data_IF_370662523650
#
_entry.id   IF_370662523650
#
_cell.length_a   1.000
_cell.length_b   1.000
_cell.length_c   1.000
_cell.angle_alpha   90.00
_cell.angle_beta   90.00
_cell.angle_gamma   90.00
#
_symmetry.space_group_name_H-M   'P 1'
#
loop_
_entity.id
_entity.type
_entity.pdbx_description
1 polymer ?
#
# COMPACT_ATOMS: atom_id res chain seq x y z
N UNK A 1 -11.62 21.88 -5.10
CA UNK A 1 -10.39 21.35 -5.65
C UNK A 1 -9.94 20.84 -4.61
N UNK A 2 -9.31 19.46 -4.47
CA UNK A 2 -8.31 19.27 -3.31
C UNK A 2 -7.07 19.16 -4.32
N UNK A 3 -5.81 20.02 -3.93
CA UNK A 3 -4.51 19.15 -4.65
C UNK A 3 -3.90 18.42 -3.77
N UNK A 4 -3.78 17.59 -4.76
CA UNK A 4 -2.69 16.04 -4.03
C UNK A 4 -1.55 16.67 -4.42
N UNK A 5 -0.75 16.12 -3.14
CA UNK A 5 1.05 16.40 -3.37
C UNK A 5 1.32 14.76 -3.66
N UNK A 6 2.43 15.34 -4.88
CA UNK A 6 2.91 14.21 -5.56
C UNK A 6 4.02 13.40 -4.70
N UNK A 7 3.53 12.29 -4.04
CA UNK A 7 4.79 11.78 -3.09
C UNK A 7 5.87 11.45 -3.69
N UNK A 8 6.17 11.25 -4.97
CA UNK A 8 7.77 11.12 -5.58
C UNK A 8 8.41 12.24 -5.49
N UNK A 9 7.56 13.58 -5.30
CA UNK A 9 8.37 14.66 -4.91
C UNK A 9 9.17 15.21 -3.45
N UNK A 10 8.48 14.15 -2.12
CA UNK A 10 8.82 14.49 -0.75
C UNK A 10 10.36 13.68 -1.35
N UNK A 11 11.56 14.06 -1.58
CA UNK A 11 13.09 13.57 -1.10
C UNK A 11 13.76 14.16 0.24
N UNK A 12 13.95 12.70 0.81
CA UNK A 12 14.08 12.46 2.20
C UNK A 12 15.68 12.81 2.00
N UNK A 13 16.62 14.15 2.59
CA UNK A 13 18.02 14.11 2.18
C UNK A 13 18.60 13.83 3.99
N UNK A 14 18.89 12.50 3.62
CA UNK A 14 20.11 12.40 3.95
C UNK A 14 20.81 10.88 3.32
N UNK A 15 21.65 10.86 2.64
CA UNK A 15 22.81 9.94 1.96
C UNK A 15 22.71 8.73 1.93
N UNK A 16 23.07 8.14 0.89
CA UNK A 16 23.34 7.02 0.73
C UNK A 16 21.45 6.83 0.04
N UNK A 17 21.65 6.20 -1.63
CA UNK A 17 20.87 6.33 -2.37
C UNK A 17 19.55 7.32 -2.50
N UNK A 18 19.02 7.87 -3.04
CA UNK A 18 18.12 8.98 -3.32
C UNK A 18 16.54 7.76 -3.15
N UNK A 19 16.23 7.35 -2.02
CA UNK A 19 15.08 6.58 -1.81
C UNK A 19 14.20 7.48 -1.39
N UNK A 20 13.10 7.86 -2.73
CA UNK A 20 11.84 7.96 -2.51
C UNK A 20 10.96 7.75 -1.42
N UNK A 21 10.12 9.03 -0.80
CA UNK A 21 9.54 8.51 0.56
C UNK A 21 8.26 7.22 0.14
N UNK A 22 8.14 7.33 -1.28
CA UNK A 22 6.85 5.98 -1.90
C UNK A 22 7.67 4.84 -1.62
N UNK A 23 8.95 4.84 -2.04
CA UNK A 23 9.86 3.86 -2.16
C UNK A 23 9.93 3.17 -0.89
N UNK A 24 10.48 3.93 0.07
CA UNK A 24 10.43 3.90 1.40
C UNK A 24 9.11 3.35 2.34
N UNK A 25 8.39 3.81 1.77
CA UNK A 25 6.74 2.98 2.20
C UNK A 25 6.62 1.98 1.78
N UNK A 26 6.82 1.49 0.55
CA UNK A 26 6.34 0.40 -0.10
C UNK A 26 7.22 -0.81 0.29
N UNK A 27 8.59 -0.14 0.40
CA UNK A 27 9.94 -1.21 1.24
C UNK A 27 9.36 -1.76 2.78
N UNK A 28 8.84 -0.53 3.69
CA UNK A 28 7.99 -1.28 4.73
C UNK A 28 6.37 -1.54 5.12
N UNK A 29 5.83 -1.13 3.90
CA UNK A 29 4.58 -2.11 3.69
C UNK A 29 4.69 -3.58 3.29
N UNK A 30 5.52 -4.06 2.74
CA UNK A 30 5.94 -5.19 1.95
C UNK A 30 6.55 -6.05 3.36
N UNK A 31 7.46 -5.57 4.12
CA UNK A 31 7.76 -6.22 5.73
C UNK A 31 6.71 -6.89 6.60
N UNK A 32 5.68 -5.52 6.13
CA UNK A 32 4.55 -5.41 7.41
C UNK A 32 3.58 -6.79 7.20
N UNK A 33 3.37 -6.78 5.58
CA UNK A 33 2.37 -7.68 5.17
C UNK A 33 3.20 -9.08 5.05
N UNK A 34 4.51 -9.21 5.08
CA UNK A 34 5.61 -10.74 5.41
C UNK A 34 5.46 -11.32 6.74
N UNK A 35 4.92 -10.23 7.81
CA UNK A 35 5.15 -10.80 9.10
C UNK A 35 4.33 -11.08 9.47
N UNK A 36 4.03 -12.55 11.10
CA UNK A 36 3.28 -12.58 11.80
C UNK A 36 2.08 -12.58 12.39
N UNK A 37 2.89 -11.11 12.45
CA UNK A 37 1.86 -10.04 13.32
C UNK A 37 0.49 -9.02 12.77
N UNK A 38 -0.24 -9.65 11.50
CA UNK A 38 -0.98 -9.38 10.41
C UNK A 38 -1.75 -8.24 11.06
N UNK A 39 -2.44 -8.41 12.23
CA UNK A 39 -3.65 -7.14 12.72
C UNK A 39 -3.10 -6.28 13.63
N UNK A 40 -1.72 -6.34 13.84
CA UNK A 40 -1.60 -5.13 14.20
C UNK A 40 -1.11 -3.97 13.12
N UNK A 41 -0.54 -4.56 12.28
CA UNK A 41 0.27 -3.20 11.51
C UNK A 41 -0.90 -2.44 10.63
N UNK A 42 -1.87 -3.09 10.73
CA UNK A 42 -3.24 -2.36 9.70
C UNK A 42 -3.73 -1.33 10.14
N UNK A 43 -3.96 -1.08 11.75
CA UNK A 43 -4.28 -0.20 12.01
C UNK A 43 -3.55 1.03 11.75
N UNK A 44 -2.28 1.20 11.99
CA UNK A 44 -0.73 1.94 11.25
C UNK A 44 -1.37 2.89 10.34
N UNK A 45 -2.06 2.14 9.10
CA UNK A 45 -1.91 2.38 7.74
C UNK A 45 -3.12 2.89 7.27
N UNK A 46 -4.00 2.32 8.09
CA UNK A 46 -6.02 2.48 7.82
C UNK A 46 -5.77 3.70 8.07
N UNK A 47 -6.78 4.65 7.49
CA UNK A 47 -7.60 5.96 7.37
C UNK A 47 -8.70 5.83 8.79
N UNK A 48 -7.75 6.78 10.27
CA UNK A 48 -8.19 7.14 10.84
C UNK A 48 -9.79 6.77 11.41
N UNK A 49 -9.86 8.18 10.23
CA UNK A 49 -11.73 8.58 9.94
C UNK A 49 -12.38 7.44 9.68
N UNK A 50 -12.27 6.10 9.44
CA UNK A 50 -12.38 5.09 8.99
C UNK A 50 -13.62 4.38 10.84
N UNK A 51 -12.81 4.69 11.59
CA UNK A 51 -13.47 4.59 13.23
C UNK A 51 -13.40 2.93 13.28
N UNK A 52 -12.35 2.61 12.78
CA UNK A 52 -12.44 0.70 12.87
C UNK A 52 -13.55 0.00 12.31
N UNK A 53 -14.44 0.73 11.22
CA UNK A 53 -15.02 0.12 10.43
C UNK A 53 -14.82 -0.20 9.04
N UNK A 54 -14.32 -0.84 9.22
CA UNK A 54 -13.69 -1.66 7.69
C UNK A 54 -13.43 -3.63 8.20
N UNK A 55 -13.26 -3.96 7.26
CA UNK A 55 -12.70 -5.70 7.26
C UNK A 55 -11.41 -5.41 7.27
N UNK A 56 -10.72 -5.85 8.33
CA UNK A 56 -9.31 -6.13 8.70
C UNK A 56 -8.43 -6.79 7.41
N UNK A 57 -9.27 -7.95 6.61
CA UNK A 57 -8.84 -8.62 5.88
C UNK A 57 -8.94 -7.87 4.52
N UNK A 58 -9.97 -7.09 4.48
CA UNK A 58 -10.22 -6.59 2.90
C UNK A 58 -9.08 -4.85 2.78
N UNK A 59 -8.88 -4.69 4.18
CA UNK A 59 -7.43 -3.95 4.31
C UNK A 59 -6.49 -4.09 4.00
N UNK A 60 -5.80 -5.38 4.11
CA UNK A 60 -4.64 -5.85 3.77
C UNK A 60 -4.82 -6.17 2.50
N UNK A 61 -5.68 -7.25 1.94
CA UNK A 61 -5.86 -7.10 0.78
C UNK A 61 -5.47 -6.03 0.16
N UNK A 62 -6.38 -4.63 0.42
CA UNK A 62 -6.50 -3.18 -0.44
C UNK A 62 -4.80 -2.91 -0.32
N UNK A 63 -3.88 -3.36 0.83
CA UNK A 63 -2.85 -2.29 1.18
C UNK A 63 -1.89 -3.52 -0.24
N UNK A 64 -2.25 -4.89 -0.44
CA UNK A 64 -0.99 -5.57 -0.82
C UNK A 64 -1.56 -5.14 -2.75
N UNK A 65 -2.70 -5.18 -3.05
CA UNK A 65 -2.67 -4.77 -4.54
C UNK A 65 -2.32 -2.99 -4.11
N UNK A 66 -2.65 -2.12 -3.81
CA UNK A 66 -1.69 -0.98 -3.77
C UNK A 66 -0.18 -1.07 -3.50
N UNK A 67 0.17 -1.63 -3.13
CA UNK A 67 2.12 -2.29 -2.71
C UNK A 67 2.63 -2.52 -4.30
N UNK A 68 1.65 -3.49 -5.23
CA UNK A 68 1.93 -4.33 -6.19
C UNK A 68 1.71 -3.49 -7.15
N UNK A 69 0.48 -2.24 -7.00
CA UNK A 69 0.55 -1.68 -8.90
C UNK A 69 1.73 -0.24 -8.28
N UNK A 70 2.25 -0.61 -7.49
CA UNK A 70 3.30 0.97 -7.47
C UNK A 70 4.94 -0.32 -6.98
N UNK A 71 5.20 -1.39 -7.73
CA UNK A 71 6.30 -1.76 -7.74
C UNK A 71 7.47 -1.32 -9.02
N UNK A 72 8.40 -1.30 -8.49
CA UNK A 72 9.46 -0.83 -8.69
C UNK A 72 9.71 -0.99 -10.36
N UNK A 73 9.85 -2.41 -10.25
CA UNK A 73 9.64 -3.17 -11.64
C UNK A 73 8.35 -3.42 -12.44
N UNK A 74 8.11 -2.39 -13.53
CA UNK A 74 7.32 -2.41 -14.02
C UNK A 74 6.40 -3.54 -14.98
N UNK A 75 7.18 -4.48 -14.94
CA UNK A 75 7.13 -5.85 -15.31
C UNK A 75 6.12 -6.56 -14.40
N UNK A 76 6.61 -6.08 -13.23
CA UNK A 76 5.52 -6.61 -11.82
C UNK A 76 4.40 -6.07 -11.22
N UNK A 77 4.34 -5.26 -11.84
CA UNK A 77 2.70 -4.20 -11.89
C UNK A 77 1.87 -5.38 -12.02
N UNK A 78 0.53 -5.53 -11.48
CA UNK A 78 -0.28 -5.86 -12.13
C UNK A 78 -1.14 -5.23 -13.14
N UNK A 79 -1.68 -6.43 -14.43
CA UNK A 79 -2.72 -5.77 -15.34
C UNK A 79 -4.05 -5.17 -14.51
N UNK A 80 -4.48 -3.86 -15.13
CA UNK A 80 -6.15 -3.23 -14.29
C UNK A 80 -6.98 -4.35 -14.49
N UNK A 81 -7.23 -5.36 -14.93
CA UNK A 81 -8.03 -6.63 -15.27
C UNK A 81 -7.74 -7.29 -13.84
N UNK A 82 -6.19 -8.17 -13.61
CA UNK A 82 -6.08 -8.43 -12.70
C UNK A 82 -6.44 -7.79 -11.28
N UNK A 83 -6.03 -6.36 -11.28
CA UNK A 83 -6.46 -5.34 -9.70
C UNK A 83 -7.65 -5.64 -9.88
N UNK A 84 -8.48 -5.42 -11.12
CA UNK A 84 -10.22 -5.55 -10.53
C UNK A 84 -10.83 -6.92 -10.10
N UNK A 85 -10.28 -7.77 -10.86
CA UNK A 85 -10.55 -9.29 -10.02
C UNK A 85 -10.11 -9.64 -8.67
N UNK A 86 -9.09 -9.13 -8.40
CA UNK A 86 -8.47 -8.88 -7.01
C UNK A 86 -9.41 -8.60 -6.18
N UNK A 87 -9.73 -7.15 -6.04
CA UNK A 87 -10.62 -6.58 -5.86
C UNK A 87 -12.33 -6.78 -5.37
N UNK A 88 -12.69 -7.72 -6.45
CA UNK A 88 -14.07 -8.27 -6.42
C UNK A 88 -13.98 -9.38 -5.81
N UNK A 89 -13.04 -10.06 -5.84
CA UNK A 89 -12.83 -11.25 -5.05
C UNK A 89 -12.45 -10.64 -3.36
N UNK A 90 -12.15 -9.92 -3.19
CA UNK A 90 -12.55 -9.42 -1.42
C UNK A 90 -13.92 -8.61 -1.00
N UNK A 91 -14.53 -8.41 -2.04
CA UNK A 91 -15.86 -8.11 -1.80
C UNK A 91 -16.52 -9.06 -1.24
N UNK A 92 -16.73 -10.51 -1.31
CA UNK A 92 -17.09 -11.93 -1.25
C UNK A 92 -17.39 -12.03 0.29
N UNK A 93 -16.61 -11.52 1.28
CA UNK A 93 -16.85 -11.94 2.48
C UNK A 93 -17.14 -11.00 3.60
#
# INVERSE_FOLDING_TARGET
MTRGIRLSNIVVQEGEEEETELMRFVRVAKTKLQGEEMESWIEEIIDLRLGGLFSRKQAAKLVEIGVSCVEEDRNKRPTVDSVVHDLIDCESE
#
